data_IF_148380437506
#
_entry.id   IF_148380437506
#
_cell.length_a   1.000
_cell.length_b   1.000
_cell.length_c   1.000
_cell.angle_alpha   90.00
_cell.angle_beta   90.00
_cell.angle_gamma   90.00
#
_symmetry.space_group_name_H-M   'P 1'
#
loop_
_entity.id
_entity.type
_entity.pdbx_description
1 polymer ?
#
# COMPACT_ATOMS: atom_id res chain seq x y z
N UNK A 1 -6.33 -5.82 33.11
CA UNK A 1 -7.00 -4.49 31.95
C UNK A 1 -6.72 -2.91 31.85
N UNK A 2 -6.04 -2.31 32.64
CA UNK A 2 -5.07 -1.18 32.40
C UNK A 2 -3.84 -1.43 31.96
N UNK A 3 -3.15 -2.47 31.49
CA UNK A 3 -2.01 -2.65 30.73
C UNK A 3 -1.96 -3.29 29.43
N UNK A 4 -2.95 -3.65 28.81
CA UNK A 4 -3.65 -3.76 27.59
C UNK A 4 -3.98 -2.55 26.65
N UNK A 5 -4.94 -1.23 27.64
CA UNK A 5 -5.09 0.01 27.73
C UNK A 5 -3.49 0.74 27.17
N UNK A 6 -2.80 0.38 28.05
CA UNK A 6 -1.22 0.98 27.50
C UNK A 6 -0.04 0.34 26.66
N UNK A 7 -0.67 -0.71 26.33
CA UNK A 7 0.04 -1.80 24.89
C UNK A 7 -1.09 -1.06 23.64
N UNK A 8 -2.34 -0.51 23.58
CA UNK A 8 -2.81 -0.07 22.41
C UNK A 8 -3.20 1.60 22.17
N UNK A 9 -1.71 2.16 23.05
CA UNK A 9 -1.59 3.55 22.91
C UNK A 9 -0.74 3.81 21.45
N UNK A 10 -1.10 4.82 20.40
CA UNK A 10 -0.74 4.45 18.92
C UNK A 10 1.00 5.05 18.74
N UNK A 11 1.92 4.87 19.87
CA UNK A 11 3.11 5.07 20.45
C UNK A 11 3.48 3.63 20.39
N UNK A 12 2.86 3.09 21.36
CA UNK A 12 2.95 1.42 21.03
C UNK A 12 2.60 0.37 19.94
N UNK A 13 1.50 1.06 19.34
CA UNK A 13 1.27 -0.05 18.18
C UNK A 13 2.10 0.71 16.74
N UNK A 14 3.08 1.74 17.17
CA UNK A 14 3.59 1.74 16.53
C UNK A 14 5.11 1.16 16.69
N UNK A 15 5.35 1.15 17.71
CA UNK A 15 6.32 -0.10 18.29
C UNK A 15 6.50 -1.48 17.75
N UNK A 16 4.93 -2.03 18.02
CA UNK A 16 4.93 -3.06 17.62
C UNK A 16 4.73 -3.34 16.24
N UNK A 17 4.09 -2.65 15.57
CA UNK A 17 4.06 -2.73 14.70
C UNK A 17 5.61 -3.07 13.50
N UNK A 18 6.57 -1.59 14.11
CA UNK A 18 7.87 -2.22 13.90
C UNK A 18 9.12 -3.32 13.77
N UNK A 19 8.42 -3.71 15.28
CA UNK A 19 9.20 -4.76 15.72
C UNK A 19 8.56 -6.41 14.50
N UNK A 20 7.09 -6.14 14.36
CA UNK A 20 6.75 -7.15 13.72
C UNK A 20 7.31 -7.21 11.94
N UNK A 21 7.49 -5.77 11.75
CA UNK A 21 8.09 -5.71 10.32
C UNK A 21 9.65 -6.17 10.36
N UNK A 22 10.06 -5.72 11.46
CA UNK A 22 11.76 -6.32 11.54
C UNK A 22 11.69 -8.07 11.44
N UNK A 23 10.85 -8.65 11.97
CA UNK A 23 10.35 -10.21 12.26
C UNK A 23 10.46 -10.69 10.85
N UNK A 24 9.64 -9.99 10.04
CA UNK A 24 8.93 -10.46 9.41
C UNK A 24 10.31 -10.27 7.91
N UNK A 25 10.88 -9.49 7.68
CA UNK A 25 12.20 -9.50 7.25
C UNK A 25 13.35 -10.20 7.62
N UNK A 26 13.62 -10.64 8.90
CA UNK A 26 14.30 -11.45 8.82
C UNK A 26 13.44 -12.91 8.57
N UNK A 27 12.02 -13.31 8.33
CA UNK A 27 11.50 -14.24 8.04
C UNK A 27 11.96 -14.70 6.31
N UNK A 28 11.65 -13.54 5.71
CA UNK A 28 11.78 -13.18 3.86
C UNK A 28 13.63 -13.50 3.88
N UNK A 29 14.63 -12.76 4.93
CA UNK A 29 15.91 -13.50 4.20
C UNK A 29 16.71 -14.75 4.86
N UNK A 30 15.91 -15.67 5.66
CA UNK A 30 15.86 -17.23 5.98
C UNK A 30 14.79 -18.06 5.74
N UNK A 31 14.10 -17.59 4.80
CA UNK A 31 12.63 -18.35 4.19
C UNK A 31 13.41 -19.51 3.53
N UNK A 32 14.78 -19.32 2.98
CA UNK A 32 15.48 -20.50 1.78
C UNK A 32 16.10 -21.84 2.82
N UNK A 33 16.09 -21.25 4.14
CA UNK A 33 16.23 -22.06 5.37
C UNK A 33 15.52 -22.69 6.22
N UNK A 34 13.87 -22.55 5.93
CA UNK A 34 13.26 -23.76 6.21
C UNK A 34 12.54 -22.97 7.57
N UNK A 35 12.45 -21.68 7.04
CA UNK A 35 12.03 -20.62 8.62
C UNK A 35 10.24 -21.39 8.82
N UNK A 36 10.37 -21.14 9.81
CA UNK A 36 8.66 -21.68 10.68
C UNK A 36 7.43 -20.47 9.80
N UNK A 37 6.55 -21.04 9.40
CA UNK A 37 5.77 -20.43 9.04
C UNK A 37 4.71 -19.64 9.52
N UNK A 38 5.13 -19.66 10.90
CA UNK A 38 4.13 -18.85 11.93
C UNK A 38 4.73 -17.27 12.01
N UNK A 39 5.80 -17.16 11.41
CA UNK A 39 6.28 -15.60 11.60
C UNK A 39 5.86 -15.11 10.28
N UNK A 40 5.76 -15.67 9.48
CA UNK A 40 5.40 -15.04 8.04
C UNK A 40 3.38 -14.36 8.22
N UNK A 41 3.05 -15.19 9.39
CA UNK A 41 1.28 -14.69 9.20
C UNK A 41 1.65 -13.45 10.35
N UNK A 42 2.61 -13.62 11.24
CA UNK A 42 2.50 -11.97 12.11
C UNK A 42 3.45 -11.13 11.25
N UNK A 43 4.00 -11.14 10.44
CA UNK A 43 5.04 -9.95 9.31
C UNK A 43 2.96 -9.48 8.69
N UNK A 44 2.45 -10.20 8.19
CA UNK A 44 1.24 -10.09 7.68
C UNK A 44 0.59 -9.16 8.64
N UNK A 45 0.38 -9.27 9.67
CA UNK A 45 -0.46 -8.52 10.35
C UNK A 45 -0.30 -6.97 10.86
N UNK A 46 1.50 -6.93 10.17
CA UNK A 46 1.73 -5.33 9.98
C UNK A 46 1.26 -4.17 8.96
N UNK A 47 1.12 -4.96 8.02
CA UNK A 47 0.78 -4.34 6.81
C UNK A 47 -1.04 -3.31 7.41
N UNK A 48 -1.60 -4.01 7.76
CA UNK A 48 -3.48 -3.63 8.19
C UNK A 48 -2.90 -2.14 9.71
N UNK A 49 -2.30 -2.99 10.24
CA UNK A 49 -2.11 -1.83 11.43
C UNK A 49 -1.09 -0.44 10.94
N UNK A 50 0.00 -0.76 10.15
CA UNK A 50 0.35 0.99 9.38
C UNK A 50 -0.55 0.96 8.33
N UNK A 51 -1.32 0.34 8.23
CA UNK A 51 -2.53 1.37 7.39
C UNK A 51 -3.64 1.93 7.96
N UNK A 52 -3.33 1.07 8.88
CA UNK A 52 -4.58 2.31 10.05
C UNK A 52 -4.02 3.20 10.76
N UNK A 53 -2.73 3.38 11.02
CA UNK A 53 -2.04 4.15 11.52
C UNK A 53 -1.73 5.17 10.65
N UNK A 54 -1.56 5.06 9.18
CA UNK A 54 -1.47 6.22 8.32
C UNK A 54 -3.05 7.23 8.26
N UNK A 55 -4.23 6.31 7.63
CA UNK A 55 -5.40 6.18 7.69
C UNK A 55 -5.68 7.73 9.04
N UNK A 56 -5.29 6.87 10.22
CA UNK A 56 -5.38 8.01 11.56
C UNK A 56 -4.82 9.19 11.43
N UNK A 57 -3.23 8.97 10.96
CA UNK A 57 -2.40 9.80 10.60
C UNK A 57 -2.28 11.23 9.48
N UNK A 58 -3.39 10.44 8.55
CA UNK A 58 -3.89 11.80 7.48
C UNK A 58 -4.84 12.45 7.74
N UNK A 59 -5.89 12.33 8.86
CA UNK A 59 -6.76 13.08 9.36
C UNK A 59 -6.10 14.27 10.17
N UNK A 60 -5.31 14.16 10.89
CA UNK A 60 -4.38 14.90 11.93
C UNK A 60 -3.48 16.03 11.11
N UNK A 61 -3.35 15.21 9.82
CA UNK A 61 -2.07 16.23 9.19
C UNK A 61 -3.07 17.46 8.08
N UNK A 62 -2.32 18.36 8.41
CA UNK A 62 -2.84 19.50 8.32
C UNK A 62 -2.57 19.95 6.70
N UNK A 63 -1.35 20.07 6.07
CA UNK A 63 -1.06 19.98 4.72
C UNK A 63 -0.37 18.50 4.28
N UNK A 64 -1.86 17.75 3.39
CA UNK A 64 -1.79 16.77 2.60
C UNK A 64 -1.39 16.12 1.76
N UNK A 65 -0.55 17.60 0.69
CA UNK A 65 -0.15 17.28 -0.43
C UNK A 65 1.48 17.58 -0.23
N UNK A 66 1.55 18.03 1.17
CA UNK A 66 3.16 17.37 1.24
C UNK A 66 2.95 16.18 2.21
N UNK A 67 2.43 15.28 2.86
CA UNK A 67 2.03 14.24 3.23
C UNK A 67 2.60 13.28 1.75
N UNK A 68 1.41 13.43 0.75
CA UNK A 68 1.50 12.68 -0.30
C UNK A 68 2.59 12.92 -0.84
N UNK A 69 3.46 14.20 -0.98
CA UNK A 69 4.18 13.80 -2.17
C UNK A 69 5.72 13.20 -1.44
N UNK A 70 5.89 13.63 0.03
CA UNK A 70 6.60 12.73 0.97
C UNK A 70 6.38 11.34 0.77
N UNK A 71 5.52 10.73 0.78
CA UNK A 71 4.85 9.64 0.27
C UNK A 71 5.57 9.09 -0.87
N UNK A 72 5.31 9.60 -1.99
CA UNK A 72 5.89 9.76 -3.38
C UNK A 72 7.43 9.28 -3.53
N UNK A 73 8.13 10.60 -2.47
CA UNK A 73 9.59 10.07 -2.83
C UNK A 73 9.91 9.15 -2.27
N UNK A 74 9.39 8.51 -0.97
CA UNK A 74 10.00 7.35 -0.43
C UNK A 74 9.32 6.47 -1.03
N UNK A 75 8.34 6.21 -2.01
CA UNK A 75 8.02 4.99 -2.79
C UNK A 75 9.19 4.89 -3.87
N UNK A 76 9.83 6.16 -4.44
CA UNK A 76 10.73 6.62 -5.58
C UNK A 76 12.09 6.22 -5.34
N UNK A 77 12.16 6.14 -4.14
CA UNK A 77 13.74 5.75 -3.61
C UNK A 77 13.53 3.99 -3.25
N UNK A 78 12.59 3.65 -2.66
CA UNK A 78 11.96 1.93 -2.57
C UNK A 78 12.42 1.68 -4.03
N UNK A 79 11.43 2.06 -4.90
CA UNK A 79 11.85 1.57 -6.01
C UNK A 79 12.75 1.50 -6.69
N UNK A 80 13.47 2.71 -6.63
CA UNK A 80 15.01 2.77 -7.14
C UNK A 80 15.91 2.02 -6.52
N UNK A 81 15.44 2.21 -5.16
CA UNK A 81 17.05 1.10 -4.26
C UNK A 81 16.74 0.14 -4.65
N UNK A 82 15.60 -0.83 -5.01
CA UNK A 82 15.19 -2.57 -5.42
C UNK A 82 15.85 -2.64 -6.67
N UNK A 83 15.79 -1.68 -7.73
CA UNK A 83 15.94 -1.66 -9.10
C UNK A 83 17.87 -1.60 -8.68
N UNK A 84 18.63 -0.68 -8.23
CA UNK A 84 19.94 -0.97 -7.78
C UNK A 84 20.84 -2.37 -7.30
N UNK A 85 20.01 -2.53 -6.28
CA UNK A 85 20.21 -3.79 -5.25
C UNK A 85 20.17 -4.99 -6.81
N UNK A 86 18.96 -5.27 -7.17
CA UNK A 86 18.55 -6.30 -8.34
C UNK A 86 19.81 -6.25 -8.96
N UNK A 87 20.41 -5.13 -9.75
CA UNK A 87 21.36 -4.96 -10.82
C UNK A 87 22.95 -5.47 -10.55
N UNK A 88 23.10 -5.05 -8.94
CA UNK A 88 24.67 -5.39 -8.06
C UNK A 88 24.22 -6.99 -8.06
N UNK A 89 23.28 -7.38 -6.81
CA UNK A 89 23.50 -8.73 -6.63
C UNK A 89 22.35 -9.64 -7.12
N UNK A 90 23.16 -10.08 -8.30
CA UNK A 90 22.78 -11.13 -9.13
C UNK A 90 21.65 -12.13 -8.86
N UNK A 91 21.40 -11.90 -7.08
CA UNK A 91 20.92 -13.43 -6.46
C UNK A 91 18.28 -13.10 -6.86
N UNK A 92 18.82 -13.72 -7.55
CA UNK A 92 17.67 -14.42 -8.37
C UNK A 92 16.47 -13.47 -7.18
N UNK A 93 15.76 -13.42 -7.43
CA UNK A 93 13.80 -13.70 -6.79
C UNK A 93 13.76 -13.67 -5.29
N UNK A 94 14.55 -12.91 -4.76
CA UNK A 94 14.01 -12.66 -3.45
C UNK A 94 13.39 -11.72 -3.28
N UNK A 95 12.60 -11.47 -3.52
CA UNK A 95 11.46 -10.43 -3.45
C UNK A 95 11.39 -9.37 -2.11
N UNK A 96 12.14 -8.55 -2.41
CA UNK A 96 12.26 -7.17 -2.15
C UNK A 96 10.91 -5.78 -2.66
N UNK A 97 10.04 -6.84 -3.67
CA UNK A 97 9.50 -6.17 -4.49
C UNK A 97 8.18 -5.98 -4.12
N UNK A 98 8.14 -5.09 -2.50
CA UNK A 98 6.71 -4.62 -1.78
C UNK A 98 7.45 -3.01 -1.27
N UNK A 99 6.55 -2.48 -1.73
CA UNK A 99 6.61 -0.90 -1.78
C UNK A 99 5.32 -0.61 -0.98
N UNK A 100 5.05 -0.54 0.17
CA UNK A 100 4.29 -0.33 0.94
C UNK A 100 3.51 0.97 1.11
N UNK A 101 4.78 1.98 0.74
CA UNK A 101 4.45 3.51 0.48
C UNK A 101 3.35 3.54 -0.62
N UNK A 102 3.98 2.98 -2.16
CA UNK A 102 3.18 3.14 -2.84
C UNK A 102 1.57 3.02 -2.49
N UNK A 103 1.58 1.75 -1.83
CA UNK A 103 -0.19 1.76 -1.39
C UNK A 103 -0.63 2.82 -0.22
N UNK A 104 0.24 3.49 0.78
CA UNK A 104 -0.17 4.20 1.33
C UNK A 104 -0.06 5.78 0.62
N UNK A 105 0.43 5.91 -0.34
CA UNK A 105 0.32 6.91 -1.48
C UNK A 105 -1.12 7.14 -2.35
N UNK A 106 -1.66 5.86 -2.68
CA UNK A 106 -2.63 5.67 -3.57
C UNK A 106 -3.86 5.41 -2.45
N UNK A 107 -3.97 4.74 -1.39
CA UNK A 107 -4.69 5.04 -0.23
C UNK A 107 -4.97 6.35 0.29
N UNK A 108 -3.81 7.62 -0.13
CA UNK A 108 -3.94 8.89 0.72
C UNK A 108 -4.57 9.67 -0.82
N UNK A 109 -4.63 9.07 -2.04
CA UNK A 109 -5.08 10.12 -3.17
C UNK A 109 -6.79 9.66 -2.93
N UNK A 110 -6.84 7.92 -2.85
CA UNK A 110 -8.59 8.05 -2.34
C UNK A 110 -8.77 8.66 -1.42
N UNK A 111 -8.03 9.15 -0.33
CA UNK A 111 -9.27 9.71 0.76
C UNK A 111 -9.13 11.32 0.67
N UNK A 112 -8.27 11.65 -0.16
CA UNK A 112 -8.21 13.44 -0.77
C UNK A 112 -9.43 13.25 -1.82
N UNK A 113 -9.59 12.24 -2.74
CA UNK A 113 -10.63 11.97 -3.68
C UNK A 113 -12.15 11.84 -2.86
N UNK A 114 -12.16 11.21 -1.57
CA UNK A 114 -13.22 10.90 -0.85
C UNK A 114 -13.68 12.38 -0.61
N UNK A 115 -12.98 13.14 0.38
CA UNK A 115 -13.27 14.45 0.72
C UNK A 115 -13.38 15.62 0.19
N UNK A 116 -12.81 15.40 -0.98
CA UNK A 116 -13.49 16.23 -2.33
C UNK A 116 -15.04 16.25 -2.52
N UNK A 117 -15.47 14.91 -3.14
CA UNK A 117 -16.70 14.43 -3.38
C UNK A 117 -18.06 15.13 -2.04
N UNK A 118 -17.13 13.97 -0.64
CA UNK A 118 -17.96 14.96 0.16
C UNK A 118 -18.28 16.12 0.33
N UNK A 119 -17.41 17.32 0.01
CA UNK A 119 -17.19 18.71 -0.10
C UNK A 119 -18.18 19.10 -1.02
N UNK A 120 -17.84 18.64 -2.18
CA UNK A 120 -18.59 18.76 -3.40
C UNK A 120 -20.13 18.66 -3.39
N UNK A 121 -20.27 17.87 -2.63
CA UNK A 121 -21.52 17.04 -2.06
C UNK A 121 -22.41 17.95 -1.19
N UNK A 122 -21.70 18.10 -0.33
CA UNK A 122 -22.75 19.18 0.82
C UNK A 122 -22.61 20.61 0.21
N UNK A 123 -21.48 21.03 -0.47
CA UNK A 123 -21.66 22.53 -0.49
C UNK A 123 -22.84 22.85 -1.94
N UNK A 124 -22.79 21.87 -2.67
CA UNK A 124 -23.22 21.57 -4.02
C UNK A 124 -22.39 22.57 -5.03
N UNK A 125 -21.53 22.18 -4.79
CA UNK A 125 -20.27 22.88 -6.06
C UNK A 125 -19.61 21.68 -6.73
N UNK A 126 -20.45 22.09 -8.41
CA UNK A 126 -19.82 20.97 -9.13
C UNK A 126 -18.36 21.19 -9.98
N UNK A 127 -17.81 22.46 -9.41
CA UNK A 127 -16.50 21.95 -9.35
C UNK A 127 -15.37 21.30 -8.46
N UNK A 128 -16.24 21.31 -7.48
CA UNK A 128 -15.38 20.10 -6.24
C UNK A 128 -15.81 19.04 -6.32
N UNK A 129 -16.76 18.57 -6.96
CA UNK A 129 -17.23 17.34 -7.05
C UNK A 129 -16.88 16.96 -8.91
N UNK A 130 -16.56 17.65 -9.51
CA UNK A 130 -15.68 16.85 -10.93
C UNK A 130 -14.43 17.06 -10.73
N UNK A 131 -13.49 17.80 -9.42
CA UNK A 131 -12.30 17.81 -9.02
C UNK A 131 -11.95 16.39 -8.03
N UNK A 132 -13.08 15.95 -7.34
CA UNK A 132 -13.23 14.89 -6.44
C UNK A 132 -13.05 13.26 -7.60
N UNK A 133 -13.57 13.48 -8.19
CA UNK A 133 -13.97 12.38 -9.53
C UNK A 133 -12.82 11.87 -10.46
N UNK A 134 -11.95 13.43 -10.41
CA UNK A 134 -11.06 13.80 -11.81
C UNK A 134 -9.43 12.52 -10.33
N UNK A 135 -9.38 13.12 -9.04
CA UNK A 135 -8.72 12.71 -8.09
C UNK A 135 -8.74 11.07 -7.97
N UNK A 136 -9.94 10.85 -8.31
CA UNK A 136 -10.49 8.90 -7.74
C UNK A 136 -10.08 8.66 -9.18
N UNK A 137 -10.41 8.95 -10.59
CA UNK A 137 -9.70 8.65 -11.75
C UNK A 137 -8.51 8.44 -11.64
N UNK A 138 -7.21 9.22 -10.92
CA UNK A 138 -5.90 9.24 -10.82
C UNK A 138 -5.45 7.89 -10.69
N UNK A 139 -5.53 7.27 -9.57
CA UNK A 139 -4.89 6.24 -9.33
C UNK A 139 -5.09 4.72 -10.21
N UNK A 140 -6.42 4.61 -10.81
CA UNK A 140 -7.02 3.84 -12.14
C UNK A 140 -5.95 4.26 -13.33
N UNK A 141 -5.77 5.70 -14.10
CA UNK A 141 -5.01 6.14 -14.68
C UNK A 141 -3.60 5.34 -14.37
N UNK A 142 -2.99 6.27 -13.68
CA UNK A 142 -1.67 5.52 -13.23
C UNK A 142 -1.42 4.02 -13.31
N UNK A 143 -2.63 3.07 -13.63
CA UNK A 143 -2.16 1.65 -14.29
C UNK A 143 -2.26 1.38 -15.33
N UNK A 144 -2.29 2.22 -16.37
CA UNK A 144 -1.96 2.78 -17.85
C UNK A 144 -1.04 1.74 -18.12
N UNK A 145 0.42 2.77 -17.39
CA UNK A 145 2.03 2.62 -17.45
C UNK A 145 2.14 0.51 -17.44
N UNK A 146 1.30 0.20 -16.49
CA UNK A 146 1.97 -1.24 -16.00
C UNK A 146 1.32 -2.06 -17.20
N UNK A 147 -0.10 -2.19 -17.73
CA UNK A 147 -0.72 -2.61 -18.05
C UNK A 147 0.38 -2.77 -19.66
N UNK A 148 0.68 -0.95 -20.37
CA UNK A 148 1.41 -1.38 -21.39
C UNK A 148 2.95 -2.32 -21.19
N UNK A 149 3.67 -1.90 -20.02
CA UNK A 149 4.51 -2.73 -19.86
C UNK A 149 4.18 -4.37 -19.58
N UNK A 150 3.47 -4.46 -19.38
CA UNK A 150 2.87 -6.62 -19.47
C UNK A 150 3.31 -6.77 -20.83
N UNK A 151 2.41 -6.01 -21.74
CA UNK A 151 2.03 -5.81 -23.24
C UNK A 151 3.62 -6.02 -23.66
N UNK A 152 4.82 -4.75 -23.61
CA UNK A 152 5.84 -4.63 -24.31
C UNK A 152 7.33 -6.12 -23.86
N UNK A 153 6.56 -6.26 -22.71
CA UNK A 153 7.24 -8.39 -22.16
C UNK A 153 6.75 -9.26 -22.96
N UNK A 154 5.83 -9.14 -23.65
CA UNK A 154 4.88 -10.16 -24.54
C UNK A 154 5.91 -10.23 -26.05
N UNK A 155 6.70 -9.16 -26.44
CA UNK A 155 7.04 -8.86 -27.46
C UNK A 155 7.94 -9.93 -27.68
N UNK A 156 8.10 -10.48 -28.75
CA UNK A 156 8.83 -11.71 -29.28
C UNK A 156 10.00 -10.87 -29.98
N UNK A 157 11.37 -11.14 -29.47
CA UNK A 157 12.71 -9.85 -30.31
C UNK A 157 12.88 -8.20 -29.62
N UNK A 158 12.06 -7.78 -28.52
CA UNK A 158 12.29 -6.50 -28.26
C UNK A 158 13.76 -6.74 -27.81
N UNK A 159 14.29 -5.39 -27.59
CA UNK A 159 15.72 -5.02 -26.95
C UNK A 159 15.63 -4.65 -25.61
N UNK A 160 16.32 -5.94 -24.89
CA UNK A 160 16.09 -5.63 -23.70
C UNK A 160 16.67 -4.54 -22.97
N UNK A 161 17.53 -3.91 -23.34
CA UNK A 161 18.03 -2.60 -22.91
C UNK A 161 16.87 -1.50 -22.75
N UNK A 162 15.93 -1.48 -23.68
CA UNK A 162 14.62 -0.94 -23.87
C UNK A 162 13.85 -1.15 -23.49
N UNK A 163 13.49 -2.55 -22.71
CA UNK A 163 12.45 -3.07 -22.17
C UNK A 163 12.59 -2.58 -20.91
N UNK A 164 14.04 -2.90 -20.02
CA UNK A 164 14.75 -2.15 -18.83
C UNK A 164 14.56 -1.17 -18.44
N UNK A 165 14.94 0.00 -19.42
CA UNK A 165 14.52 1.57 -19.15
C UNK A 165 13.35 1.97 -19.06
N UNK A 166 12.19 1.08 -20.17
CA UNK A 166 11.02 1.67 -20.34
C UNK A 166 10.31 1.21 -19.07
N UNK A 167 10.83 -0.29 -18.46
CA UNK A 167 10.22 -1.08 -16.95
C UNK A 167 11.00 -0.14 -16.08
N UNK A 168 11.90 0.72 -16.04
CA UNK A 168 11.94 1.27 -14.44
C UNK A 168 11.59 2.84 -14.68
N UNK A 169 10.99 3.29 -15.79
CA UNK A 169 10.60 4.36 -15.91
C UNK A 169 8.95 4.49 -15.56
N UNK A 170 8.98 3.45 -15.94
CA UNK A 170 7.12 3.22 -15.61
C UNK A 170 6.45 2.52 -14.92
N UNK A 171 7.58 2.03 -13.34
CA UNK A 171 7.57 1.51 -12.34
C UNK A 171 7.60 2.06 -11.34
N UNK A 172 8.47 3.04 -11.80
CA UNK A 172 8.17 4.58 -11.15
C UNK A 172 7.14 5.25 -10.53
N UNK A 173 5.95 5.04 -11.14
CA UNK A 173 4.74 5.44 -11.36
C UNK A 173 3.99 4.68 -10.33
N UNK A 174 3.45 4.72 -9.08
CA UNK A 174 2.10 4.01 -8.37
C UNK A 174 1.35 3.45 -8.85
N UNK A 175 0.51 2.33 -9.02
CA UNK A 175 -0.26 1.62 -9.92
C UNK A 175 -1.07 0.79 -8.49
N UNK A 176 -2.21 1.04 -8.76
CA UNK A 176 -3.60 0.10 -8.24
C UNK A 176 -3.53 -1.29 -8.51
N UNK A 177 -2.53 -1.67 -9.44
CA UNK A 177 -2.47 -3.25 -9.42
C UNK A 177 -0.94 -3.75 -9.16
N UNK A 178 0.25 -2.83 -8.99
CA UNK A 178 1.33 -3.17 -8.40
C UNK A 178 1.64 -2.41 -7.24
N UNK A 179 0.08 -2.38 -6.12
CA UNK A 179 0.48 -2.15 -4.71
C UNK A 179 0.56 -3.39 -3.90
N UNK A 180 1.42 -2.84 -2.65
CA UNK A 180 1.12 -4.12 -2.13
C UNK A 180 0.48 -4.43 -1.35
N UNK A 181 -0.04 -5.73 -1.11
CA UNK A 181 -1.22 -6.02 -0.36
C UNK A 181 -2.60 -5.88 -1.82
N UNK A 182 -2.23 -5.28 -2.75
CA UNK A 182 -3.44 -5.66 -3.95
C UNK A 182 -4.39 -4.14 -4.01
N UNK A 183 -5.41 -4.12 -4.27
CA UNK A 183 -6.45 -3.12 -4.38
C UNK A 183 -7.51 -3.24 -2.90
N UNK A 184 -7.47 -4.43 -2.42
CA UNK A 184 -8.04 -4.76 -1.34
C UNK A 184 -7.75 -3.54 -0.28
N UNK A 185 -6.40 -3.86 -0.08
CA UNK A 185 -5.52 -2.92 0.97
C UNK A 185 -6.06 -1.36 0.94
N UNK A 186 -5.57 -0.86 -0.59
CA UNK A 186 -6.10 0.40 -0.56
C UNK A 186 -7.55 0.90 -0.49
N UNK A 187 -8.45 -0.08 -0.47
CA UNK A 187 -10.25 -0.07 -0.13
C UNK A 187 -10.17 -0.52 1.44
N UNK A 188 -9.41 -1.09 2.15
CA UNK A 188 -9.16 -1.21 3.47
C UNK A 188 -8.35 -0.21 4.15
N UNK A 189 -8.21 0.57 3.68
CA UNK A 189 -7.18 2.37 4.09
C UNK A 189 -8.41 3.28 4.27
N UNK A 190 -8.69 3.32 2.95
CA UNK A 190 -9.93 3.94 2.71
C UNK A 190 -10.81 3.77 3.91
N UNK A 191 -11.40 2.95 4.00
CA UNK A 191 -12.45 2.21 5.03
C UNK A 191 -12.29 2.95 6.50
N UNK A 192 -10.79 2.54 6.87
CA UNK A 192 -9.87 3.00 8.27
C UNK A 192 -10.27 4.37 8.05
N UNK A 193 -10.27 5.28 7.25
CA UNK A 193 -10.58 6.86 7.51
C UNK A 193 -11.81 7.01 7.51
N UNK A 194 -12.76 6.54 6.60
CA UNK A 194 -14.03 5.95 6.46
C UNK A 194 -15.09 6.41 8.10
N UNK A 195 -14.34 5.34 8.54
CA UNK A 195 -15.24 4.65 9.81
C UNK A 195 -14.67 4.82 11.16
N UNK A 196 -13.37 6.14 11.05
CA UNK A 196 -12.52 6.69 12.34
C UNK A 196 -12.82 7.25 13.27
N UNK A 197 -14.44 7.54 13.12
CA UNK A 197 -14.99 7.92 14.49
C UNK A 197 -15.77 6.84 15.33
N UNK A 198 -15.81 5.30 14.78
CA UNK A 198 -15.88 4.11 15.40
C UNK A 198 -15.16 3.27 15.35
N UNK A 199 -14.52 3.34 16.45
CA UNK A 199 -13.34 2.04 16.55
C UNK A 199 -13.63 0.57 15.97
N UNK A 200 -14.84 0.20 17.02
CA UNK A 200 -16.05 -1.06 16.50
C UNK A 200 -15.79 -1.30 14.70
N UNK A 201 -16.23 -0.24 14.23
CA UNK A 201 -16.77 -0.44 12.63
C UNK A 201 -15.30 -0.50 12.27
N UNK A 202 -14.47 -0.05 12.68
CA UNK A 202 -12.91 -0.47 11.97
C UNK A 202 -11.78 -1.79 12.29
N UNK A 203 -12.47 -2.20 13.28
CA UNK A 203 -12.32 -3.56 13.68
C UNK A 203 -13.16 -4.36 12.99
N UNK A 204 -14.16 -4.68 12.98
CA UNK A 204 -15.37 -5.37 11.90
C UNK A 204 -15.51 -5.28 10.29
N UNK A 205 -15.17 -4.09 9.53
CA UNK A 205 -14.87 -4.05 8.22
C UNK A 205 -13.06 -4.69 8.28
N UNK A 206 -12.07 -4.26 8.90
CA UNK A 206 -10.91 -5.37 8.90
C UNK A 206 -11.28 -6.97 8.79
N UNK A 207 -12.03 -7.27 9.66
CA UNK A 207 -12.56 -8.96 9.56
C UNK A 207 -13.53 -9.52 8.52
N UNK A 208 -14.12 -8.37 8.18
CA UNK A 208 -14.68 -8.63 6.91
C UNK A 208 -14.02 -8.83 5.91
N UNK A 209 -13.11 -7.94 5.85
CA UNK A 209 -11.88 -7.92 4.41
C UNK A 209 -11.46 -8.80 4.84
N UNK A 210 -10.92 -9.03 6.08
CA UNK A 210 -9.81 -10.78 6.16
C UNK A 210 -10.44 -11.90 5.94
N UNK A 211 -12.10 -12.31 5.81
CA UNK A 211 -12.60 -13.47 5.74
C UNK A 211 -12.74 -12.90 3.81
N UNK A 212 -13.18 -11.80 3.29
CA UNK A 212 -13.28 -12.24 1.83
C UNK A 212 -12.32 -12.21 1.46
N UNK A 213 -10.53 -11.69 1.35
CA UNK A 213 -9.35 -12.29 1.16
C UNK A 213 -9.48 -13.27 1.15
N UNK A 214 -9.75 -14.30 2.61
CA UNK A 214 -9.94 -15.88 2.81
C UNK A 214 -10.51 -16.50 1.57
N UNK A 215 -11.72 -16.04 1.27
CA UNK A 215 -12.72 -17.02 0.63
C UNK A 215 -12.58 -16.16 -1.11
N UNK A 216 -11.71 -15.52 -1.15
CA UNK A 216 -11.08 -15.24 -2.77
C UNK A 216 -9.96 -16.23 -3.23
N UNK A 217 -9.08 -16.17 -2.18
CA UNK A 217 -7.87 -16.72 -2.48
C UNK A 217 -7.44 -17.40 -1.57
N UNK A 218 -7.81 -19.16 -0.87
CA UNK A 218 -7.31 -19.85 0.39
C UNK A 218 -6.29 -20.22 0.33
N UNK A 219 -5.29 -20.42 -1.15
CA UNK A 219 -4.55 -20.45 -1.32
C UNK A 219 -3.00 -19.95 -1.19
N UNK A 220 -3.55 -18.34 -1.48
CA UNK A 220 -2.89 -16.94 -1.05
C UNK A 220 -3.26 -16.53 0.19
N UNK A 221 -3.74 -16.76 0.55
CA UNK A 221 -4.12 -17.39 2.29
C UNK A 221 -2.94 -17.33 3.18
N UNK A 222 -2.01 -16.58 2.65
CA UNK A 222 -0.81 -16.51 3.57
C UNK A 222 -0.80 -15.86 4.74
#
# INVERSE_FOLDING_TARGET
MNNIRKLCNATNLKYLAMYLCFLDYIHQMFEGMGMPLWLTMLGRLVFPIFLFLAADSFHYTHDRLAYLRRLLYMSWFMTIGNAIIGNVFHNGNVGLMNNAFSTFFITGIFICSWDLLTKGLRDKSYKELIQGFGVFLLPILSSIPVVVLAGINEIPHANPLVVQIVASILSLVPSIIMVEGGFVMVILGLLFYIFRTNRMAQIIVLAVISVIAYLFDPTTVQ
#
